data_IF_647122609189
#
_entry.id   IF_647122609189
#
_cell.length_a   1.000
_cell.length_b   1.000
_cell.length_c   1.000
_cell.angle_alpha   90.00
_cell.angle_beta   90.00
_cell.angle_gamma   90.00
#
_symmetry.space_group_name_H-M   'P 1'
#
loop_
_entity.id
_entity.type
_entity.pdbx_description
1 polymer ?
#
# COMPACT_ATOMS: atom_id res chain seq x y z
N UNK A 1 2.60 0.61 -1.11
CA UNK A 1 0.89 0.32 -1.16
C UNK A 1 0.44 1.92 -0.40
N UNK A 2 -0.65 2.03 -0.96
CA UNK A 2 -1.65 2.93 -0.29
C UNK A 2 -1.79 2.56 1.14
N UNK A 3 -1.82 2.92 2.42
CA UNK A 3 -2.47 3.24 3.48
C UNK A 3 -3.45 4.15 4.11
N UNK A 4 -4.33 3.78 5.33
CA UNK A 4 -5.52 4.78 5.41
C UNK A 4 -4.61 6.03 6.05
N UNK A 5 -4.84 6.85 5.66
CA UNK A 5 -4.13 8.44 6.20
C UNK A 5 -4.19 8.49 7.54
N UNK A 6 -3.27 8.88 8.06
CA UNK A 6 -2.98 9.46 9.18
C UNK A 6 -1.60 10.22 9.01
N UNK A 7 -2.29 11.18 10.60
CA UNK A 7 -1.38 12.60 10.56
C UNK A 7 -0.11 12.44 10.78
N UNK A 8 0.90 12.82 10.60
CA UNK A 8 2.42 12.77 10.99
C UNK A 8 2.41 14.40 11.14
N UNK A 9 3.46 14.60 12.62
CA UNK A 9 3.95 15.50 12.82
C UNK A 9 5.86 15.58 12.26
N UNK A 10 5.81 16.86 11.40
CA UNK A 10 7.27 16.94 11.23
C UNK A 10 8.24 16.84 12.78
N UNK A 11 8.65 15.77 12.58
CA UNK A 11 10.04 15.73 13.12
C UNK A 11 11.05 14.94 12.97
N UNK A 12 11.63 14.57 12.04
CA UNK A 12 12.58 13.00 11.72
C UNK A 12 13.42 13.88 10.95
N UNK A 13 14.56 14.11 11.40
CA UNK A 13 15.61 14.09 11.23
C UNK A 13 16.27 13.04 9.72
N UNK A 14 15.38 12.15 10.38
CA UNK A 14 15.68 10.61 9.31
C UNK A 14 15.20 10.47 8.17
N UNK A 15 13.98 10.92 7.33
CA UNK A 15 13.79 11.35 6.20
C UNK A 15 14.86 12.15 5.31
N UNK A 16 14.79 11.96 3.66
CA UNK A 16 15.21 12.66 2.85
C UNK A 16 14.33 11.93 1.48
N UNK A 17 13.68 13.72 1.13
CA UNK A 17 13.38 13.48 -0.17
C UNK A 17 13.62 13.44 -1.34
N UNK A 18 13.16 12.37 -2.33
CA UNK A 18 13.08 12.28 -3.46
C UNK A 18 12.48 12.52 -3.92
N UNK A 19 11.53 12.97 -3.96
CA UNK A 19 10.26 13.62 -4.63
C UNK A 19 9.56 14.51 -4.19
N UNK A 20 8.82 15.72 -4.70
CA UNK A 20 7.95 16.52 -4.08
C UNK A 20 7.02 17.07 -5.61
N UNK A 21 5.43 17.53 -4.98
CA UNK A 21 5.08 18.42 -5.87
C UNK A 21 4.84 19.44 -4.79
N UNK A 22 3.49 20.24 -5.35
CA UNK A 22 2.58 21.22 -4.11
C UNK A 22 1.84 20.43 -3.02
N UNK A 23 1.34 19.38 -3.51
CA UNK A 23 0.53 18.39 -2.63
C UNK A 23 1.13 17.16 -2.37
N UNK A 24 2.18 16.52 -2.79
CA UNK A 24 2.86 15.47 -2.08
C UNK A 24 4.43 15.69 -2.17
N UNK A 25 4.67 14.93 -0.81
CA UNK A 25 6.09 14.46 -1.15
C UNK A 25 6.75 13.09 -0.96
N UNK A 26 7.22 12.50 -1.54
CA UNK A 26 8.04 11.03 -1.37
C UNK A 26 9.06 11.24 -1.04
N UNK A 27 9.17 10.15 0.96
CA UNK A 27 10.56 10.30 1.33
C UNK A 27 11.37 8.93 1.07
N UNK A 28 12.71 8.83 1.35
CA UNK A 28 13.02 7.58 1.92
C UNK A 28 13.57 7.80 3.29
N UNK A 29 13.77 6.53 4.11
CA UNK A 29 14.69 6.95 6.11
C UNK A 29 16.36 6.91 5.09
N UNK A 30 16.85 7.56 5.71
CA UNK A 30 18.25 7.95 5.67
C UNK A 30 18.77 6.55 6.41
N UNK A 31 19.85 5.83 5.71
CA UNK A 31 20.49 4.77 6.10
C UNK A 31 20.54 3.66 5.31
N UNK A 32 19.08 3.13 4.70
CA UNK A 32 18.47 2.06 4.33
C UNK A 32 19.21 2.31 2.78
N UNK A 33 20.23 1.44 2.64
CA UNK A 33 20.66 0.61 1.09
C UNK A 33 21.84 1.32 0.96
N UNK A 34 22.80 2.05 1.53
CA UNK A 34 23.72 3.58 1.00
C UNK A 34 25.24 3.31 1.40
N UNK A 35 25.54 1.73 2.40
CA UNK A 35 26.67 1.19 2.96
C UNK A 35 26.82 0.13 2.59
N UNK A 36 27.82 -0.75 1.34
CA UNK A 36 28.29 -1.74 1.88
C UNK A 36 28.89 -1.63 3.41
N UNK A 37 28.56 -1.98 4.28
CA UNK A 37 28.99 -2.26 5.87
C UNK A 37 28.50 -3.30 6.58
N UNK A 38 29.53 -4.42 6.40
CA UNK A 38 29.70 -5.89 6.78
C UNK A 38 29.96 -5.98 8.35
N UNK A 39 29.14 -4.83 9.15
CA UNK A 39 29.48 -4.58 10.57
C UNK A 39 28.58 -5.07 11.48
N UNK A 40 26.73 -4.79 11.33
CA UNK A 40 26.32 -5.27 12.19
C UNK A 40 26.05 -6.87 12.58
N UNK A 41 27.04 -7.84 12.12
CA UNK A 41 26.85 -9.20 12.60
C UNK A 41 27.23 -9.21 14.37
N UNK A 42 26.25 -9.80 14.61
CA UNK A 42 26.78 -10.23 16.07
C UNK A 42 26.36 -9.36 17.32
N UNK A 43 25.55 -9.80 17.92
CA UNK A 43 25.36 -10.27 19.37
C UNK A 43 23.29 -10.10 19.92
N UNK A 44 23.19 -11.34 20.03
CA UNK A 44 22.06 -11.50 21.14
C UNK A 44 20.96 -10.74 21.13
N UNK A 45 19.66 -11.44 20.55
CA UNK A 45 19.56 -12.77 21.27
C UNK A 45 18.13 -13.50 20.29
N UNK A 46 18.00 -14.80 20.82
CA UNK A 46 17.60 -15.37 19.33
C UNK A 46 15.95 -15.34 19.46
N UNK A 47 15.08 -14.42 19.63
CA UNK A 47 13.85 -14.04 20.25
C UNK A 47 13.40 -12.93 19.60
N UNK A 48 13.22 -12.67 17.97
CA UNK A 48 11.78 -12.07 17.79
C UNK A 48 11.83 -12.27 16.20
N UNK A 49 11.55 -12.84 15.68
CA UNK A 49 11.42 -13.32 14.06
C UNK A 49 10.20 -12.64 13.56
N UNK A 50 10.43 -11.67 14.48
CA UNK A 50 8.64 -10.79 13.67
C UNK A 50 9.45 -9.34 13.80
N UNK A 51 10.45 -8.70 13.53
CA UNK A 51 10.99 -7.53 13.55
C UNK A 51 10.70 -6.63 12.26
N UNK A 52 9.66 -6.42 11.87
CA UNK A 52 9.17 -5.53 10.70
C UNK A 52 9.88 -4.28 10.54
N UNK A 53 10.98 -4.13 10.32
CA UNK A 53 11.58 -2.53 10.16
C UNK A 53 10.50 -1.39 9.14
N UNK A 54 10.37 -0.76 10.13
CA UNK A 54 9.22 -0.25 9.45
C UNK A 54 9.52 0.78 7.96
N UNK A 55 8.85 0.43 7.20
CA UNK A 55 8.16 0.71 5.55
C UNK A 55 9.45 1.90 5.37
N UNK A 56 11.03 1.48 4.01
CA UNK A 56 11.93 2.83 4.43
C UNK A 56 10.94 3.67 3.63
N UNK A 57 10.30 3.46 2.59
CA UNK A 57 9.56 4.46 1.81
C UNK A 57 8.30 4.89 2.20
N UNK A 58 7.86 6.37 2.13
CA UNK A 58 6.37 6.84 2.41
C UNK A 58 6.02 7.76 1.29
N UNK A 59 5.04 8.02 1.17
CA UNK A 59 4.36 9.42 0.44
C UNK A 59 3.69 10.14 1.45
N UNK A 60 3.46 11.42 1.51
CA UNK A 60 2.83 12.17 2.45
C UNK A 60 1.80 13.55 1.30
N UNK A 61 0.76 13.56 2.08
CA UNK A 61 0.16 14.54 1.46
C UNK A 61 0.23 15.85 2.47
N UNK A 62 0.26 17.18 2.08
CA UNK A 62 0.89 18.12 2.23
C UNK A 62 0.10 19.42 1.73
N UNK A 63 -0.49 20.61 1.90
CA UNK A 63 -1.10 21.70 1.60
C UNK A 63 -0.02 23.21 2.01
N UNK A 64 0.15 24.33 1.09
CA UNK A 64 0.85 25.11 1.12
C UNK A 64 1.19 26.15 2.88
N UNK A 65 -0.33 26.18 3.06
CA UNK A 65 -0.45 26.70 4.50
C UNK A 65 -0.43 26.04 5.92
N UNK A 66 -0.43 24.57 5.96
CA UNK A 66 -0.59 23.63 6.57
C UNK A 66 0.67 23.24 6.93
N UNK A 67 0.92 22.67 8.54
CA UNK A 67 2.53 22.54 8.99
C UNK A 67 2.18 20.77 9.76
N UNK A 68 0.60 20.30 8.81
CA UNK A 68 0.02 19.22 9.42
C UNK A 68 0.36 18.31 7.82
N UNK A 69 1.00 17.40 7.89
CA UNK A 69 1.46 15.98 6.98
C UNK A 69 0.61 14.71 7.04
N UNK A 70 0.23 14.22 6.18
CA UNK A 70 -0.87 12.61 5.98
C UNK A 70 -0.22 11.72 5.53
N UNK A 71 0.72 10.53 5.63
CA UNK A 71 0.65 9.62 5.35
C UNK A 71 -0.22 8.82 4.71
N UNK A 72 -0.13 8.83 3.22
CA UNK A 72 -1.37 8.13 2.82
C UNK A 72 -0.48 7.30 1.64
N UNK A 73 0.59 6.70 1.50
CA UNK A 73 1.12 5.72 1.45
C UNK A 73 2.95 5.12 2.06
N UNK A 74 2.83 3.82 2.10
CA UNK A 74 3.82 3.48 2.08
C UNK A 74 4.62 1.67 1.90
N UNK A 75 5.53 1.64 1.52
CA UNK A 75 6.29 0.81 0.53
C UNK A 75 7.62 0.42 1.41
N UNK A 76 7.56 -1.54 0.71
CA UNK A 76 9.31 -1.85 1.45
C UNK A 76 10.12 -1.70 0.40
N UNK A 77 9.73 -1.48 -1.07
CA UNK A 77 10.73 -1.03 -2.00
C UNK A 77 10.89 0.35 -2.83
N UNK A 78 11.54 0.40 -3.32
CA UNK A 78 11.43 1.93 -4.30
C UNK A 78 10.29 1.52 -5.87
N UNK A 79 10.43 0.58 -5.98
CA UNK A 79 9.92 0.31 -7.29
C UNK A 79 8.21 0.58 -6.76
N UNK A 80 8.02 -0.02 -5.36
CA UNK A 80 6.17 -0.06 -5.71
C UNK A 80 5.86 1.07 -4.48
N UNK A 81 7.09 1.88 -3.99
CA UNK A 81 6.47 3.60 -3.80
C UNK A 81 6.67 4.58 -5.10
N UNK A 82 7.30 4.33 -6.11
CA UNK A 82 6.56 4.92 -7.39
C UNK A 82 5.53 4.36 -8.43
N UNK A 83 5.06 3.34 -8.21
CA UNK A 83 4.08 2.76 -8.73
C UNK A 83 2.72 3.95 -8.29
N UNK A 84 2.44 4.02 -6.64
CA UNK A 84 1.63 4.29 -6.00
C UNK A 84 1.73 5.85 -6.11
N UNK A 85 3.28 6.61 -6.18
CA UNK A 85 3.74 7.88 -7.24
C UNK A 85 2.82 8.26 -7.87
N UNK A 86 2.99 7.68 -9.28
CA UNK A 86 3.04 7.74 -10.79
C UNK A 86 1.34 7.78 -10.74
N UNK A 87 0.42 6.50 -9.81
CA UNK A 87 -1.13 6.70 -9.46
C UNK A 87 -1.30 7.90 -9.09
N UNK A 88 -0.77 8.37 -7.78
CA UNK A 88 -1.12 10.01 -7.50
C UNK A 88 -1.05 10.63 -8.69
N UNK A 89 -0.15 11.13 -9.37
CA UNK A 89 0.03 11.97 -10.34
C UNK A 89 -0.99 11.36 -11.41
N UNK A 90 -1.46 10.92 -12.42
CA UNK A 90 -2.14 10.21 -12.98
C UNK A 90 -3.82 10.08 -12.90
N UNK A 91 -4.24 10.03 -11.60
CA UNK A 91 -5.77 10.10 -11.09
C UNK A 91 -6.04 11.02 -9.90
N UNK A 92 -5.32 11.59 -9.40
CA UNK A 92 -5.43 12.77 -8.31
C UNK A 92 -4.88 14.15 -8.33
N UNK A 93 -3.89 14.23 -9.03
CA UNK A 93 -3.01 15.86 -9.21
C UNK A 93 -3.78 16.66 -10.49
N UNK A 94 -4.28 16.16 -11.15
CA UNK A 94 -4.86 17.19 -12.05
C UNK A 94 -6.59 17.90 -11.17
N UNK A 95 -7.24 17.15 -10.61
CA UNK A 95 -7.79 17.60 -9.92
C UNK A 95 -7.80 18.80 -8.84
N UNK A 96 -6.82 18.03 -8.17
CA UNK A 96 -6.30 19.40 -6.93
C UNK A 96 -6.33 20.54 -7.35
N UNK A 97 -5.38 20.80 -8.77
CA UNK A 97 -5.81 21.95 -9.32
C UNK A 97 -6.92 22.66 -9.51
N UNK A 98 -8.04 22.00 -9.44
CA UNK A 98 -9.30 22.96 -9.35
C UNK A 98 -10.37 23.51 -8.33
N UNK A 99 -9.09 23.23 -7.39
CA UNK A 99 -10.05 23.43 -5.57
C UNK A 99 -9.29 24.98 -5.22
N UNK A 100 -10.14 25.54 -4.96
CA UNK A 100 -9.64 26.94 -4.18
C UNK A 100 -9.73 26.67 -2.93
N UNK A 101 -9.94 25.66 -1.84
CA UNK A 101 -9.59 25.48 -0.69
C UNK A 101 -8.77 24.16 0.05
N UNK A 102 -7.44 24.69 0.65
CA UNK A 102 -6.73 23.65 1.30
C UNK A 102 -7.10 22.39 1.94
N UNK A 103 -7.88 22.96 2.96
CA UNK A 103 -9.03 22.29 3.48
C UNK A 103 -9.85 20.66 2.60
N UNK A 104 -10.27 21.53 1.42
CA UNK A 104 -11.26 20.65 0.11
C UNK A 104 -10.08 19.75 -0.33
N UNK A 105 -9.09 20.37 -0.35
CA UNK A 105 -7.88 19.26 -1.00
C UNK A 105 -7.82 18.40 -0.13
N UNK A 106 -7.77 18.52 1.20
CA UNK A 106 -7.20 17.23 1.87
C UNK A 106 -8.38 16.89 2.11
N UNK A 107 -9.24 16.95 2.20
CA UNK A 107 -10.55 16.28 2.52
C UNK A 107 -10.80 15.33 1.15
N UNK A 108 -10.27 15.66 0.02
CA UNK A 108 -10.63 14.98 -1.35
C UNK A 108 -9.75 14.04 -1.40
N UNK A 109 -8.22 13.96 -0.87
CA UNK A 109 -6.92 13.50 -0.79
C UNK A 109 -7.60 12.36 0.02
N UNK A 110 -8.28 12.31 1.17
CA UNK A 110 -8.20 11.45 2.22
C UNK A 110 -9.69 10.64 1.53
N UNK A 111 -10.91 10.77 1.44
CA UNK A 111 -11.81 10.26 0.87
C UNK A 111 -11.15 9.28 -0.20
N UNK A 112 -10.21 9.92 -1.17
CA UNK A 112 -9.79 9.13 -2.33
C UNK A 112 -8.58 7.81 -2.10
N UNK A 113 -8.31 8.14 -0.83
CA UNK A 113 -6.79 7.15 -0.77
C UNK A 113 -8.00 6.26 0.40
N UNK A 114 -9.08 6.33 1.20
CA UNK A 114 -9.85 5.43 1.48
C UNK A 114 -10.38 5.07 0.51
N UNK A 115 -11.05 5.41 -0.53
CA UNK A 115 -11.92 4.59 -1.65
C UNK A 115 -11.36 3.76 -2.28
N UNK A 116 -9.77 4.17 -2.47
CA UNK A 116 -9.04 3.18 -3.23
C UNK A 116 -8.61 1.91 -2.82
N UNK A 117 -8.27 1.91 -1.26
CA UNK A 117 -7.83 0.84 -0.06
C UNK A 117 -9.02 0.03 -0.40
N UNK A 118 -10.20 0.94 -0.18
CA UNK A 118 -12.18 0.14 -0.02
C UNK A 118 -11.62 -1.11 -1.27
N UNK A 119 -11.92 -0.45 -2.72
CA UNK A 119 -11.41 -1.02 -3.83
C UNK A 119 -10.56 -2.38 -3.94
N UNK A 120 -9.19 -1.71 -3.16
CA UNK A 120 -8.42 -2.67 -3.62
C UNK A 120 -8.58 -4.38 -2.69
N UNK A 121 -9.21 -4.31 -1.94
CA UNK A 121 -9.39 -4.98 -0.65
C UNK A 121 -10.76 -5.69 -1.00
N UNK A 122 -11.63 -5.05 -1.77
CA UNK A 122 -12.65 -6.05 -2.18
C UNK A 122 -12.16 -6.74 -3.35
N UNK A 123 -11.22 -6.60 -4.30
CA UNK A 123 -10.78 -7.05 -5.46
C UNK A 123 -9.88 -8.35 -4.85
N UNK A 124 -9.26 -8.20 -3.56
CA UNK A 124 -8.35 -9.31 -3.26
C UNK A 124 -9.40 -10.27 -2.70
N UNK A 125 -10.59 -10.08 -2.16
CA UNK A 125 -11.64 -11.16 -1.52
C UNK A 125 -12.36 -11.55 -2.85
N UNK A 126 -12.62 -10.93 -3.89
CA UNK A 126 -13.25 -11.88 -4.57
C UNK A 126 -12.09 -12.75 -5.60
N UNK A 127 -10.74 -12.45 -5.68
CA UNK A 127 -9.94 -13.29 -6.53
C UNK A 127 -9.70 -14.51 -5.67
N UNK A 128 -9.49 -14.16 -4.30
CA UNK A 128 -9.45 -15.40 -3.07
C UNK A 128 -10.62 -15.95 -3.40
N UNK A 129 -11.66 -15.60 -3.00
CA UNK A 129 -12.94 -16.58 -3.43
C UNK A 129 -12.63 -17.67 -5.03
N UNK A 130 -12.79 -16.85 -6.08
CA UNK A 130 -12.36 -16.97 -7.16
C UNK A 130 -11.26 -18.63 -7.30
N UNK A 131 -10.17 -18.69 -6.52
CA UNK A 131 -9.31 -19.08 -6.94
C UNK A 131 -9.19 -20.27 -5.79
N UNK A 132 -10.34 -20.33 -4.53
CA UNK A 132 -10.62 -20.73 -3.67
C UNK A 132 -11.95 -22.13 -4.30
N UNK A 133 -13.01 -21.39 -5.08
CA UNK A 133 -13.75 -22.29 -6.29
C UNK A 133 -13.01 -23.00 -7.18
N UNK A 134 -12.42 -22.71 -7.87
CA UNK A 134 -11.54 -23.53 -8.70
C UNK A 134 -10.19 -24.71 -8.38
N UNK A 135 -10.02 -24.09 -6.94
CA UNK A 135 -9.33 -25.35 -6.21
C UNK A 135 -10.58 -26.50 -5.75
N UNK A 136 -11.57 -26.12 -5.25
CA UNK A 136 -12.54 -26.96 -4.98
C UNK A 136 -13.11 -27.64 -6.19
N UNK A 137 -13.47 -27.06 -7.38
CA UNK A 137 -13.45 -27.49 -8.72
C UNK A 137 -12.74 -28.70 -8.94
N UNK A 138 -11.58 -28.83 -8.65
CA UNK A 138 -10.50 -29.63 -9.43
C UNK A 138 -10.76 -30.74 -8.38
N UNK A 139 -10.74 -30.50 -7.54
CA UNK A 139 -10.66 -31.69 -6.50
C UNK A 139 -12.20 -32.63 -6.43
N UNK A 140 -13.45 -31.80 -6.62
CA UNK A 140 -14.48 -32.39 -7.18
C UNK A 140 -14.48 -33.46 -8.26
N UNK A 141 -13.91 -32.87 -9.35
CA UNK A 141 -13.59 -33.67 -10.28
C UNK A 141 -12.94 -34.83 -10.48
N UNK A 142 -12.08 -34.56 -9.67
CA UNK A 142 -10.97 -35.76 -9.26
C UNK A 142 -11.67 -36.54 -8.69
N UNK A 143 -12.15 -36.11 -7.28
CA UNK A 143 -12.99 -37.09 -6.17
C UNK A 143 -14.07 -37.92 -7.12
N UNK A 144 -14.42 -37.39 -7.62
CA UNK A 144 -15.75 -38.12 -8.64
C UNK A 144 -15.81 -38.53 -10.23
N UNK A 145 -14.28 -38.63 -10.57
CA UNK A 145 -13.30 -39.21 -11.95
C UNK A 145 -14.12 -38.12 -13.17
N UNK A 146 -14.59 -37.45 -13.17
CA UNK A 146 -15.77 -36.48 -13.93
C UNK A 146 -14.67 -36.05 -14.80
N UNK A 147 -15.33 -35.80 -16.49
CA UNK A 147 -14.35 -35.31 -17.56
C UNK A 147 -14.26 -33.93 -17.27
N UNK A 148 -13.12 -33.18 -17.70
CA UNK A 148 -12.75 -31.93 -17.40
C UNK A 148 -13.78 -30.86 -17.82
N UNK A 149 -14.35 -31.35 -19.04
CA UNK A 149 -16.01 -30.81 -19.61
C UNK A 149 -17.26 -30.39 -18.65
N UNK A 150 -17.00 -30.93 -17.55
CA UNK A 150 -18.12 -31.01 -16.43
C UNK A 150 -17.87 -29.75 -15.82
N UNK A 151 -18.68 -29.04 -14.94
CA UNK A 151 -18.84 -28.16 -14.21
C UNK A 151 -19.50 -27.94 -13.29
N UNK A 152 -18.34 -27.70 -12.47
CA UNK A 152 -19.12 -27.58 -10.51
C UNK A 152 -19.73 -26.05 -10.49
N UNK A 153 -21.22 -26.05 -10.31
CA UNK A 153 -22.09 -24.97 -10.76
C UNK A 153 -22.00 -24.01 -9.25
N UNK A 154 -22.40 -25.13 -8.47
CA UNK A 154 -22.11 -24.22 -7.08
C UNK A 154 -21.44 -25.31 -5.46
N UNK A 155 -20.96 -25.14 -4.92
CA UNK A 155 -21.27 -25.85 -3.74
C UNK A 155 -21.06 -24.98 -2.05
N UNK A 156 -21.72 -25.42 -0.79
CA UNK A 156 -21.41 -24.98 0.47
C UNK A 156 -20.94 -25.71 1.17
N UNK A 157 -20.02 -25.14 1.96
CA UNK A 157 -19.22 -25.61 2.70
C UNK A 157 -20.33 -25.91 4.07
N UNK A 158 -20.33 -26.59 4.16
CA UNK A 158 -20.48 -26.68 5.98
C UNK A 158 -19.61 -26.38 6.98
N UNK A 159 -20.06 -25.34 7.43
CA UNK A 159 -19.20 -25.49 8.93
C UNK A 159 -19.21 -25.97 10.24
#
# INVERSE_FOLDING_TARGET
MFVKPQEVLIANAFWETEKSSIYFVLQHRKGHGTVKSISSLIVGTMDSIFDTKPAPFRILHQTPSSEVYHMVACAMTRKEILEDWDWLFNNVCETLHSFDSEDDITDFVMCKIESVIATRHENDVDDEDTASFKVTTDKFLRLFNLPKDEKLVNYYSCR
#
